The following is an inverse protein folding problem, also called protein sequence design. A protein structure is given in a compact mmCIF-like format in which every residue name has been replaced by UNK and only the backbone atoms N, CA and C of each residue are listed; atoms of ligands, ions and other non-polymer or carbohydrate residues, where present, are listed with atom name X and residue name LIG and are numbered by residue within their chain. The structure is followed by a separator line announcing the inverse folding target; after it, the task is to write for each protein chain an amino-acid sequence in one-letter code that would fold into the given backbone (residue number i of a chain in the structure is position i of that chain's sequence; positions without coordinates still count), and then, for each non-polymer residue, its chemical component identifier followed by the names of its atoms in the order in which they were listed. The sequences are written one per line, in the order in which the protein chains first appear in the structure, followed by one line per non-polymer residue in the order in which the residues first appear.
data_IF_652127131049
#
_entry.id   IF_652127131049
#
_cell.length_a   1.000
_cell.length_b   1.000
_cell.length_c   1.000
_cell.angle_alpha   90.00
_cell.angle_beta   90.00
_cell.angle_gamma   90.00
#
_symmetry.space_group_name_H-M   'P 1'
#
loop_
_entity.id
_entity.type
_entity.pdbx_description
1 polymer ?
#
# COMPACT_ATOMS: atom_id res chain seq x y z
N UNK A 1 0.83 -8.38 9.24
CA UNK A 1 1.33 -7.37 8.53
C UNK A 1 1.97 -7.83 7.30
N UNK A 2 1.88 -7.32 5.62
CA UNK A 2 2.64 -7.41 5.17
C UNK A 2 3.65 -6.58 5.07
N UNK A 3 5.30 -6.44 5.41
CA UNK A 3 6.23 -5.12 5.75
C UNK A 3 7.10 -5.17 4.64
N UNK A 4 7.60 -4.32 4.13
CA UNK A 4 8.71 -4.06 3.45
C UNK A 4 10.03 -4.72 3.46
N UNK A 5 10.80 -4.49 5.02
CA UNK A 5 11.28 -5.15 5.66
C UNK A 5 12.95 -4.85 4.51
N UNK A 6 13.27 -6.03 4.24
CA UNK A 6 14.73 -5.41 3.12
C UNK A 6 14.57 -5.77 1.74
N UNK A 7 13.03 -5.77 1.34
CA UNK A 7 12.39 -5.21 -0.31
C UNK A 7 12.73 -4.21 -0.35
N UNK A 8 12.50 -3.73 -1.86
CA UNK A 8 12.74 -2.98 -2.61
C UNK A 8 11.39 -2.22 -2.51
N UNK A 9 10.70 -0.78 -2.13
CA UNK A 9 9.38 -0.37 -2.34
C UNK A 9 8.33 -1.43 -3.20
N UNK A 10 8.98 -1.17 -4.57
CA UNK A 10 8.28 -1.77 -5.54
C UNK A 10 7.65 -3.15 -5.22
N UNK A 11 8.70 -3.84 -4.69
CA UNK A 11 8.43 -5.29 -4.58
C UNK A 11 7.55 -5.38 -3.40
N UNK A 12 7.56 -4.27 -2.09
CA UNK A 12 6.65 -4.67 -1.44
C UNK A 12 5.12 -4.38 -1.71
N UNK A 13 4.73 -2.98 -2.57
CA UNK A 13 3.63 -2.96 -3.23
C UNK A 13 3.00 -3.65 -4.06
N UNK A 14 4.19 -4.65 -5.05
CA UNK A 14 3.85 -4.99 -5.87
C UNK A 14 2.93 -6.86 -5.07
N UNK A 15 3.46 -7.10 -4.11
CA UNK A 15 3.31 -7.96 -3.16
C UNK A 15 1.75 -7.50 -2.56
N UNK A 16 1.48 -6.66 -2.17
CA UNK A 16 0.01 -6.00 -1.29
C UNK A 16 -0.78 -6.01 -2.48
N UNK A 17 -0.52 -5.64 -3.81
CA UNK A 17 -1.22 -6.03 -4.83
C UNK A 17 -1.64 -7.50 -5.50
N UNK A 18 -0.41 -8.42 -5.58
CA UNK A 18 -0.77 -9.76 -5.85
C UNK A 18 -1.70 -10.53 -4.69
N UNK A 19 -1.69 -10.24 -3.50
CA UNK A 19 -2.90 -10.85 -2.13
C UNK A 19 -4.03 -9.75 -2.71
N UNK A 20 -4.13 -8.50 -2.93
CA UNK A 20 -5.60 -7.90 -3.02
C UNK A 20 -6.13 -8.59 -4.59
N UNK A 21 -5.31 -9.02 -5.69
CA UNK A 21 -6.00 -9.50 -6.55
C UNK A 21 -6.73 -11.05 -6.55
N UNK A 22 -5.71 -12.05 -5.42
CA UNK A 22 -5.74 -13.28 -4.47
C UNK A 22 -7.25 -12.71 -4.50
N UNK A 23 -7.47 -11.87 -3.25
CA UNK A 23 -8.52 -11.73 -2.26
C UNK A 23 -9.96 -11.77 -3.24
N UNK A 24 -9.03 -10.57 -4.35
CA UNK A 24 -10.60 -10.38 -5.08
C UNK A 24 -10.84 -11.59 -5.99
N UNK A 25 -10.25 -12.69 -6.44
CA UNK A 25 -10.48 -13.78 -7.20
C UNK A 25 -11.17 -14.87 -6.24
N UNK A 26 -11.28 -14.49 -5.09
CA UNK A 26 -11.89 -15.68 -4.17
C UNK A 26 -12.78 -15.11 -3.75
N UNK A 27 -13.63 -13.88 -4.47
CA UNK A 27 -14.79 -12.85 -3.75
C UNK A 27 -14.62 -11.99 -2.68
N UNK A 28 -13.12 -11.79 -2.35
CA UNK A 28 -13.43 -11.07 -1.14
C UNK A 28 -12.34 -9.45 -1.49
N UNK A 29 -12.79 -9.01 -2.57
CA UNK A 29 -12.07 -7.48 -2.93
C UNK A 29 -11.29 -6.96 -1.68
N UNK A 30 -10.22 -6.08 -1.80
CA UNK A 30 -9.88 -5.15 -0.85
C UNK A 30 -9.92 -3.89 -1.84
N UNK A 31 -10.64 -3.09 -0.72
CA UNK A 31 -10.96 -1.69 -0.84
C UNK A 31 -9.64 -0.72 -1.35
N UNK A 32 -9.50 0.00 -2.33
CA UNK A 32 -8.35 1.08 -2.40
C UNK A 32 -7.92 1.37 -1.68
N UNK A 33 -8.51 2.05 -0.89
CA UNK A 33 -8.21 2.60 0.84
C UNK A 33 -7.67 1.80 1.60
N UNK A 34 -7.75 0.72 1.85
CA UNK A 34 -7.19 -0.43 2.67
C UNK A 34 -5.92 -0.68 2.04
N UNK A 35 -5.87 -0.82 0.60
CA UNK A 35 -4.42 -1.18 0.33
C UNK A 35 -3.72 -0.05 0.18
N UNK A 36 -3.95 0.92 0.10
CA UNK A 36 -2.82 2.17 0.25
C UNK A 36 -2.92 2.58 1.81
N UNK A 37 -3.73 2.02 2.92
CA UNK A 37 -3.53 2.24 3.91
C UNK A 37 -2.50 0.98 4.38
N UNK A 38 -2.40 -0.42 3.74
CA UNK A 38 -1.40 -1.21 4.19
C UNK A 38 -0.66 -0.57 3.92
N UNK A 39 -0.40 -0.43 2.65
CA UNK A 39 0.90 0.26 1.58
C UNK A 39 2.05 1.02 2.98
N UNK A 40 1.41 2.15 3.68
CA UNK A 40 1.46 3.61 3.88
C UNK A 40 2.56 2.76 5.44
N UNK A 41 1.73 1.72 5.93
CA UNK A 41 2.17 1.31 7.37
C UNK A 41 3.09 0.34 7.48
N UNK A 42 3.19 -0.60 6.46
CA UNK A 42 4.75 -1.32 6.09
C UNK A 42 5.40 -0.83 5.42
N UNK A 43 5.53 0.08 5.24
CA UNK A 43 6.60 1.22 3.72
C UNK A 43 7.92 0.99 5.61
N UNK A 44 7.69 1.16 6.89
CA UNK A 44 8.87 1.94 7.82
C UNK A 44 9.16 2.74 7.97
N UNK A 45 9.61 3.16 9.21
CA UNK A 45 10.06 4.74 9.92
C UNK A 45 10.65 5.63 8.55
N UNK A 46 11.25 5.10 8.03
CA UNK A 46 11.96 6.28 7.30
C UNK A 46 11.27 6.88 6.25
N UNK A 47 9.84 6.25 6.01
CA UNK A 47 8.99 7.10 4.75
C UNK A 47 7.99 7.31 6.05
N UNK A 48 8.18 7.71 7.27
CA UNK A 48 7.00 8.21 7.96
C UNK A 48 6.81 9.81 7.80
N UNK A 49 7.47 10.26 7.43
CA UNK A 49 7.39 11.87 6.67
C UNK A 49 6.58 11.70 5.45
N UNK A 50 7.13 11.12 4.77
CA UNK A 50 6.46 10.86 3.00
C UNK A 50 4.72 10.26 3.75
N UNK A 51 4.43 9.19 4.66
CA UNK A 51 3.26 9.05 5.01
C UNK A 51 2.16 9.83 5.76
N UNK A 52 3.07 10.72 6.38
CA UNK A 52 2.20 11.90 7.05
C UNK A 52 2.25 12.90 5.89
N UNK A 53 3.10 12.89 5.04
CA UNK A 53 2.48 13.86 4.24
C UNK A 53 1.35 13.54 3.18
N UNK A 54 1.29 12.10 3.15
CA UNK A 54 -0.01 11.61 2.52
C UNK A 54 -1.02 11.26 2.78
N UNK A 55 -1.23 11.48 3.67
CA UNK A 55 -2.19 11.85 4.82
C UNK A 55 -3.00 12.51 5.18
N UNK A 56 -2.63 14.19 4.97
CA UNK A 56 -2.20 15.56 5.23
C UNK A 56 -3.25 15.78 4.25
N UNK A 57 -2.82 14.90 2.61
CA UNK A 57 -4.02 15.47 1.08
C UNK A 57 -5.26 15.55 1.55
N UNK A 58 -5.81 16.39 0.85
CA UNK A 58 -7.34 16.70 0.96
C UNK A 58 -8.06 15.41 0.30
N UNK A 59 -7.36 14.90 -0.74
CA UNK A 59 -7.76 13.66 -1.77
C UNK A 59 -6.13 12.26 -1.51
N UNK A 60 -6.65 11.54 -0.54
CA UNK A 60 -5.47 10.38 -0.44
C UNK A 60 -5.46 9.84 -1.83
N UNK A 61 -4.58 9.45 -2.61
CA UNK A 61 -3.90 9.50 -3.72
C UNK A 61 -4.37 7.57 -3.90
N UNK A 62 -4.66 6.78 -5.07
CA UNK A 62 -5.25 6.01 -5.37
C UNK A 62 -3.87 4.50 -5.19
N UNK A 63 -4.05 3.27 -4.56
CA UNK A 63 -2.89 2.32 -4.45
C UNK A 63 -2.30 2.23 -5.91
N UNK A 64 -2.70 2.40 -7.09
CA UNK A 64 -2.16 2.42 -8.38
C UNK A 64 -1.55 3.88 -8.69
N UNK A 65 -1.56 5.06 -8.30
CA UNK A 65 -0.42 6.22 -7.97
C UNK A 65 0.52 5.95 -7.01
N UNK A 66 0.43 5.00 -6.09
CA UNK A 66 1.47 4.46 -5.29
C UNK A 66 2.88 3.61 -6.29
N UNK A 67 2.19 2.72 -6.68
CA UNK A 67 3.06 1.65 -7.74
C UNK A 67 3.59 2.70 -8.89
N UNK A 68 3.41 3.43 -9.37
CA UNK A 68 3.32 4.05 -10.68
C UNK A 68 5.15 4.86 -10.27
#
# INVERSE_FOLDING_TARGET
DIKRETRTVLEYLNEIKSVSEQLAAIGHPVSDKDKVQQALSGLGTEFDIFCTTLEVLPVLPSFEDLVE
#
